data_IF_711282038607
#
_entry.id   IF_711282038607
#
_cell.length_a   1.000
_cell.length_b   1.000
_cell.length_c   1.000
_cell.angle_alpha   90.00
_cell.angle_beta   90.00
_cell.angle_gamma   90.00
#
_symmetry.space_group_name_H-M   'P 1'
#
loop_
_entity.id
_entity.type
_entity.pdbx_description
1 polymer ?
#
# COMPACT_ATOMS: atom_id res chain seq x y z
N UNK A 1 -13.93 -2.71 -8.06
CA UNK A 1 -13.86 -3.44 -6.92
C UNK A 1 -14.13 -4.52 -6.53
N UNK A 2 -13.06 -5.32 -5.74
CA UNK A 2 -13.13 -6.86 -5.79
C UNK A 2 -13.78 -7.01 -4.24
N UNK A 3 -14.97 -8.06 -3.84
CA UNK A 3 -15.01 -8.59 -3.24
C UNK A 3 -14.66 -9.14 -1.81
N UNK A 4 -13.47 -9.72 -2.46
CA UNK A 4 -12.61 -10.94 -1.71
C UNK A 4 -11.65 -10.08 -1.18
N UNK A 5 -10.71 -9.17 -1.51
CA UNK A 5 -9.73 -8.01 -0.76
C UNK A 5 -11.11 -7.36 0.48
N UNK A 6 -11.72 -7.35 0.03
CA UNK A 6 -13.00 -6.38 1.55
C UNK A 6 -13.19 -7.36 2.36
N UNK A 7 -13.07 -8.82 2.38
CA UNK A 7 -13.19 -10.06 3.26
C UNK A 7 -12.12 -10.31 3.72
N UNK A 8 -10.81 -10.18 3.16
CA UNK A 8 -9.51 -10.13 3.68
C UNK A 8 -9.12 -9.11 4.64
N UNK A 9 -9.57 -7.73 4.17
CA UNK A 9 -9.23 -6.89 5.07
C UNK A 9 -9.56 -6.69 6.69
N UNK A 10 -10.90 -7.47 6.50
CA UNK A 10 -11.62 -6.84 7.79
C UNK A 10 -11.35 -8.52 8.63
N UNK A 11 -10.72 -9.43 8.03
CA UNK A 11 -10.45 -10.81 8.23
C UNK A 11 -9.02 -10.63 9.49
N UNK A 12 -8.27 -9.85 8.73
CA UNK A 12 -6.91 -9.33 8.92
C UNK A 12 -7.12 -8.33 10.28
N UNK A 13 -7.67 -7.70 10.25
CA UNK A 13 -8.21 -6.52 11.33
C UNK A 13 -8.68 -7.00 12.56
N UNK A 14 -9.38 -8.06 12.23
CA UNK A 14 -10.07 -8.70 13.16
C UNK A 14 -9.18 -10.22 14.33
N UNK A 15 -8.30 -10.64 13.49
CA UNK A 15 -6.96 -11.55 13.52
C UNK A 15 -5.99 -11.47 13.86
N UNK A 16 -4.88 -9.99 13.18
CA UNK A 16 -3.85 -9.40 13.89
C UNK A 16 -3.82 -7.70 14.38
N UNK A 17 -3.04 -8.14 15.73
CA UNK A 17 -2.76 -6.93 16.33
C UNK A 17 -1.82 -5.85 15.67
N UNK A 18 -2.61 -5.03 15.05
CA UNK A 18 -2.00 -3.96 13.98
C UNK A 18 -3.21 -2.77 13.89
N UNK A 19 -2.09 -1.78 13.46
CA UNK A 19 -2.59 -0.20 13.37
C UNK A 19 -3.24 -0.23 11.91
N UNK A 20 -4.80 -0.38 11.85
CA UNK A 20 -5.29 0.47 10.83
C UNK A 20 -4.62 1.68 10.15
N UNK A 21 -4.61 1.92 9.15
CA UNK A 21 -4.39 3.45 8.44
C UNK A 21 -4.66 3.30 7.39
N UNK A 22 -5.96 4.31 6.89
CA UNK A 22 -6.55 4.59 6.10
C UNK A 22 -5.83 5.29 4.95
N UNK A 23 -5.47 5.04 3.33
CA UNK A 23 -5.40 6.43 2.60
C UNK A 23 -6.63 6.56 1.60
N UNK A 24 -7.28 7.72 2.19
CA UNK A 24 -8.31 7.98 2.00
C UNK A 24 -8.51 8.55 0.45
N UNK A 25 -9.29 7.77 -0.11
CA UNK A 25 -9.28 7.95 -1.93
C UNK A 25 -10.04 9.06 -2.38
N UNK A 26 -11.19 9.18 -1.38
CA UNK A 26 -11.98 10.98 -1.71
C UNK A 26 -10.81 12.07 -1.22
N UNK A 27 -10.40 11.94 -0.28
CA UNK A 27 -9.62 13.10 -0.58
C UNK A 27 -8.54 13.13 -1.26
N UNK A 28 -7.77 12.01 -1.77
CA UNK A 28 -6.85 12.38 -3.15
C UNK A 28 -7.68 13.01 -4.57
N UNK A 29 -8.83 11.91 -4.38
CA UNK A 29 -9.23 12.96 -5.93
C UNK A 29 -9.69 14.27 -5.59
N UNK A 30 -9.93 14.71 -4.39
CA UNK A 30 -10.18 16.34 -4.59
C UNK A 30 -9.20 17.08 -4.34
N UNK A 31 -7.54 16.36 -4.26
CA UNK A 31 -6.23 17.17 -4.05
C UNK A 31 -6.01 16.85 -5.63
N UNK A 32 -6.66 16.48 -6.53
CA UNK A 32 -6.23 15.64 -7.69
C UNK A 32 -6.34 16.96 -8.77
N UNK A 33 -5.15 18.04 -8.40
CA UNK A 33 -4.45 19.13 -9.55
C UNK A 33 -4.38 20.47 -8.67
N UNK A 34 -4.17 20.28 -7.48
CA UNK A 34 -3.99 21.34 -6.76
C UNK A 34 -2.02 20.74 -6.15
N UNK A 35 -1.51 21.90 -6.22
CA UNK A 35 0.12 21.60 -6.46
C UNK A 35 0.37 21.41 -4.58
N UNK A 36 0.87 19.92 -4.31
CA UNK A 36 1.37 19.69 -3.37
C UNK A 36 0.29 19.12 -2.52
N UNK A 37 -0.86 19.01 -2.61
CA UNK A 37 -2.06 18.11 -2.02
C UNK A 37 -2.09 17.04 -1.65
N UNK A 38 -1.72 16.24 -2.95
CA UNK A 38 -1.26 14.90 -2.68
C UNK A 38 -0.23 14.80 -2.24
N UNK A 39 0.75 14.99 -2.35
CA UNK A 39 2.01 14.60 -1.40
C UNK A 39 1.98 15.13 -0.19
N UNK A 40 1.32 16.31 0.73
CA UNK A 40 0.69 16.40 1.64
C UNK A 40 -0.33 15.38 2.35
N UNK A 41 -0.85 14.65 1.65
CA UNK A 41 -1.96 14.05 1.75
C UNK A 41 -1.37 12.61 2.24
N UNK A 42 0.14 12.02 1.44
CA UNK A 42 0.35 10.97 1.28
C UNK A 42 1.67 11.21 2.55
N UNK A 43 2.38 12.46 3.00
CA UNK A 43 3.03 12.52 3.54
C UNK A 43 2.70 12.03 5.21
N UNK A 44 1.51 12.82 5.33
CA UNK A 44 1.02 12.72 6.72
C UNK A 44 0.18 11.19 7.19
N UNK A 45 0.16 10.49 5.95
CA UNK A 45 -0.23 8.96 6.33
C UNK A 45 1.30 8.25 6.69
N UNK A 46 1.97 8.98 5.64
CA UNK A 46 3.42 7.94 6.11
C UNK A 46 3.95 8.35 6.88
N UNK A 47 3.92 9.41 7.89
CA UNK A 47 4.16 9.93 9.07
C UNK A 47 3.47 8.85 10.25
N UNK A 48 2.42 8.70 10.07
CA UNK A 48 1.69 7.86 10.82
C UNK A 48 1.88 6.56 11.06
N UNK A 49 1.83 5.53 9.87
CA UNK A 49 2.51 4.88 9.52
C UNK A 49 3.90 4.38 10.43
N UNK A 50 4.80 5.40 9.79
CA UNK A 50 5.97 5.18 10.19
C UNK A 50 6.23 5.45 12.10
N UNK A 51 5.26 6.20 12.21
CA UNK A 51 5.70 6.34 14.05
C UNK A 51 5.38 5.03 14.35
N UNK A 52 4.26 4.34 14.06
CA UNK A 52 3.65 3.33 14.95
C UNK A 52 4.56 2.01 14.57
N UNK A 53 5.46 2.20 13.03
CA UNK A 53 6.30 0.97 12.94
C UNK A 53 7.76 0.99 14.29
N UNK A 54 8.36 2.19 14.05
CA UNK A 54 9.40 2.53 15.20
C UNK A 54 8.71 2.24 16.71
N UNK A 55 7.24 2.47 17.04
CA UNK A 55 7.22 1.80 18.46
C UNK A 55 6.90 0.02 18.14
N UNK A 56 6.90 -0.40 17.31
CA UNK A 56 7.26 -1.55 17.43
C UNK A 56 5.72 -2.48 16.78
N UNK A 57 4.93 -1.85 16.39
CA UNK A 57 3.81 -1.65 16.11
C UNK A 57 3.52 -2.49 14.46
N UNK A 58 2.43 -3.88 14.29
CA UNK A 58 2.51 -4.17 13.02
C UNK A 58 1.30 -3.12 12.26
N UNK A 59 1.16 -2.69 10.55
CA UNK A 59 0.68 -1.52 10.35
C UNK A 59 -0.28 -2.07 8.88
N UNK A 60 -1.76 -2.13 9.24
CA UNK A 60 -2.09 -2.38 7.77
C UNK A 60 -2.74 -0.91 7.16
N UNK A 61 -2.00 -0.62 6.03
CA UNK A 61 -2.04 0.49 5.13
C UNK A 61 -2.95 -0.07 4.45
N UNK A 62 -4.40 0.46 3.60
CA UNK A 62 -5.34 0.60 3.41
C UNK A 62 -5.86 1.33 2.77
N UNK A 63 -6.96 1.68 1.40
CA UNK A 63 -7.33 2.56 0.66
C UNK A 63 -8.81 2.07 1.04
N UNK A 64 -9.67 3.67 0.78
CA UNK A 64 -11.10 3.55 1.38
C UNK A 64 -11.90 2.60 0.77
N UNK A 65 -13.19 2.02 1.05
CA UNK A 65 -13.92 0.75 0.92
C UNK A 65 -14.91 1.18 -0.15
N UNK A 66 -15.29 2.43 0.07
CA UNK A 66 -16.96 2.57 -0.41
C UNK A 66 -16.40 3.73 -1.83
N UNK A 67 -15.24 3.95 -2.41
CA UNK A 67 -15.00 4.64 -3.54
C UNK A 67 -16.12 4.22 -4.99
N UNK A 68 -16.90 4.87 -5.01
CA UNK A 68 -17.31 5.10 -6.49
C UNK A 68 -16.26 4.80 -7.59
N UNK A 69 -16.53 4.09 -7.92
CA UNK A 69 -15.32 3.44 -9.34
C UNK A 69 -15.99 4.50 -10.37
N UNK A 70 -15.79 5.32 -10.76
CA UNK A 70 -15.93 5.97 -12.06
C UNK A 70 -15.68 4.89 -13.16
N UNK A 71 -16.72 4.82 -14.07
CA UNK A 71 -16.43 3.61 -15.31
C UNK A 71 -15.36 4.28 -16.55
N UNK A 72 -14.74 3.15 -17.27
CA UNK A 72 -13.79 3.62 -17.91
C UNK A 72 -12.83 4.75 -17.52
N UNK A 73 -12.14 6.06 -18.14
CA UNK A 73 -11.11 6.38 -18.41
C UNK A 73 -11.35 6.97 -16.52
N UNK A 74 -12.15 7.56 -16.48
CA UNK A 74 -11.72 7.92 -15.12
C UNK A 74 -11.73 6.70 -13.82
N UNK A 75 -12.29 5.65 -13.88
CA UNK A 75 -11.81 4.26 -12.49
C UNK A 75 -10.04 4.16 -12.87
N UNK A 76 -9.61 4.29 -13.96
CA UNK A 76 -8.03 3.56 -14.56
C UNK A 76 -7.06 5.24 -14.00
N UNK A 77 -7.58 6.30 -14.11
CA UNK A 77 -7.19 7.51 -13.47
C UNK A 77 -6.52 7.39 -12.36
N UNK A 78 -8.22 7.42 -11.41
CA UNK A 78 -8.32 7.39 -9.80
C UNK A 78 -7.51 6.28 -9.47
N UNK A 79 -7.15 5.01 -10.08
CA UNK A 79 -6.73 3.88 -9.67
C UNK A 79 -5.11 4.16 -10.19
N UNK A 80 -4.63 4.43 -11.14
CA UNK A 80 -3.09 5.07 -11.23
C UNK A 80 -2.76 6.24 -10.01
N UNK A 81 -3.53 7.30 -9.66
CA UNK A 81 -3.32 7.49 -8.75
C UNK A 81 -3.12 6.69 -7.17
N UNK A 82 -4.39 6.28 -7.11
CA UNK A 82 -4.11 5.57 -5.69
C UNK A 82 -2.88 4.66 -5.53
N UNK A 83 -2.52 3.81 -6.52
CA UNK A 83 -1.57 2.73 -6.84
C UNK A 83 0.19 3.76 -6.58
N UNK A 84 -0.39 5.43 -7.09
CA UNK A 84 1.18 5.81 -6.87
C UNK A 84 1.16 6.46 -5.71
N UNK A 85 -0.04 6.78 -4.72
CA UNK A 85 0.05 7.24 -3.51
C UNK A 85 0.34 6.56 -2.62
N UNK A 86 -0.15 5.26 -2.67
CA UNK A 86 0.33 3.97 -2.06
C UNK A 86 1.75 3.67 -2.03
N UNK A 87 2.27 3.78 -3.46
CA UNK A 87 3.70 3.33 -3.72
C UNK A 87 4.79 4.59 -3.21
N UNK A 88 3.98 5.56 -3.20
CA UNK A 88 5.05 7.15 -2.42
C UNK A 88 4.88 6.52 -0.79
N UNK A 89 3.62 6.51 -0.13
CA UNK A 89 3.62 6.47 1.07
C UNK A 89 4.63 5.28 1.65
N UNK A 90 4.77 3.98 1.04
CA UNK A 90 5.76 2.94 1.62
C UNK A 90 7.32 3.27 1.15
N UNK A 91 7.33 4.31 -0.26
CA UNK A 91 9.07 4.97 -0.07
C UNK A 91 8.89 5.53 0.41
N UNK A 92 8.56 6.39 1.06
CA UNK A 92 8.86 7.67 1.73
C UNK A 92 8.89 7.26 3.59
N UNK A 93 8.83 6.09 3.99
CA UNK A 93 8.89 5.67 5.53
C UNK A 93 10.58 4.61 5.42
N UNK A 94 11.19 6.00 6.39
CA UNK A 94 12.74 6.46 6.48
C UNK A 94 13.25 4.86 7.47
N UNK A 95 12.14 4.41 8.28
CA UNK A 95 12.08 2.96 8.64
C UNK A 95 11.99 2.09 7.55
N UNK A 96 12.67 0.67 8.00
CA UNK A 96 12.85 -0.31 7.36
C UNK A 96 12.00 -1.41 8.09
N UNK A 97 10.20 -1.67 7.97
CA UNK A 97 9.77 -2.90 8.20
C UNK A 97 10.87 -3.99 8.16
N UNK A 98 10.04 -5.35 9.11
CA UNK A 98 10.98 -6.50 8.89
C UNK A 98 10.01 -7.24 8.16
N UNK A 99 8.52 -7.06 7.32
CA UNK A 99 7.87 -7.65 6.65
C UNK A 99 7.27 -6.76 5.86
N UNK A 100 7.01 -7.36 4.34
CA UNK A 100 5.64 -6.54 4.02
C UNK A 100 5.11 -7.04 3.28
N UNK A 101 3.74 -7.20 3.68
CA UNK A 101 2.52 -8.25 2.42
C UNK A 101 1.38 -7.15 1.92
N UNK A 102 1.60 -7.59 0.65
CA UNK A 102 1.30 -6.45 -0.35
C UNK A 102 0.29 -7.72 -1.04
N UNK A 103 -1.00 -6.75 -1.05
CA UNK A 103 -2.06 -7.64 -1.61
C UNK A 103 -2.94 -7.24 -3.08
N UNK A 104 -2.88 -8.26 -4.40
CA UNK A 104 -2.96 -7.58 -5.19
C UNK A 104 -2.40 -7.61 -6.67
N UNK A 105 -2.44 -7.67 -7.66
CA UNK A 105 -1.46 -8.18 -8.64
C UNK A 105 -0.43 -6.86 -8.79
N UNK A 106 -1.07 -6.03 -9.56
CA UNK A 106 -0.65 -4.56 -10.09
C UNK A 106 0.12 -3.81 -8.84
N UNK A 107 -0.75 -3.63 -7.56
CA UNK A 107 -0.13 -3.01 -6.38
C UNK A 107 1.21 -3.62 -6.07
N UNK A 108 1.10 -5.19 -5.55
CA UNK A 108 2.19 -5.89 -5.00
C UNK A 108 3.99 -5.75 -6.11
N UNK A 109 3.63 -5.52 -7.19
CA UNK A 109 4.76 -5.58 -8.37
C UNK A 109 4.83 -4.23 -8.53
N UNK A 110 4.36 -2.97 -8.13
CA UNK A 110 4.29 -1.77 -7.80
C UNK A 110 5.36 -1.13 -6.53
N UNK A 111 4.81 -1.66 -5.45
CA UNK A 111 5.19 -1.78 -4.06
C UNK A 111 6.92 -2.06 -4.37
N UNK A 112 7.02 -3.10 -4.89
CA UNK A 112 8.51 -4.03 -5.01
C UNK A 112 9.28 -2.79 -5.78
N UNK A 113 8.83 -2.64 -7.06
CA UNK A 113 9.42 -2.15 -8.08
C UNK A 113 9.90 -0.57 -7.85
N UNK A 114 8.74 -0.04 -7.55
CA UNK A 114 8.64 1.52 -7.63
C UNK A 114 9.28 2.40 -6.25
N UNK A 115 8.84 1.33 -4.79
CA UNK A 115 8.96 1.83 -3.56
C UNK A 115 10.12 1.30 -2.86
N UNK A 116 10.23 -0.16 -3.41
CA UNK A 116 11.26 -0.95 -2.59
C UNK A 116 12.39 -0.60 -3.93
N UNK A 117 12.35 -0.30 -4.76
CA UNK A 117 13.57 -0.63 -5.61
C UNK A 117 14.33 -1.58 -5.77
N UNK A 118 13.17 -2.92 -6.53
CA UNK A 118 13.34 -4.24 -6.63
C UNK A 118 13.77 -4.44 -7.90
N UNK A 119 15.05 -4.59 -8.01
CA UNK A 119 15.22 -5.22 -9.62
C UNK A 119 15.29 -7.03 -9.37
N UNK A 120 15.30 -7.51 -8.09
CA UNK A 120 15.20 -9.04 -8.54
C UNK A 120 15.72 -9.21 -6.62
N UNK A 121 14.74 -10.51 -6.91
CA UNK A 121 14.53 -10.78 -5.59
C UNK A 121 14.18 -13.06 -5.53
N UNK A 122 14.44 -13.08 -4.55
CA UNK A 122 14.77 -14.91 -4.09
C UNK A 122 13.02 -15.19 -3.98
N UNK A 123 12.56 -15.93 -4.73
CA UNK A 123 11.07 -17.06 -3.88
C UNK A 123 11.75 -17.95 -3.03
N UNK A 124 11.31 -17.92 -2.03
CA UNK A 124 11.63 -18.55 -1.04
C UNK A 124 10.58 -19.56 -0.65
N UNK A 125 9.75 -19.76 -1.30
CA UNK A 125 8.70 -20.41 -1.51
C UNK A 125 7.08 -20.23 -1.84
N UNK A 126 6.29 -20.89 -1.02
CA UNK A 126 4.56 -19.51 -1.26
C UNK A 126 4.02 -19.79 -0.05
N UNK A 127 3.46 -19.10 0.72
CA UNK A 127 3.00 -18.79 1.84
C UNK A 127 1.51 -19.79 1.98
N UNK A 128 0.81 -19.86 0.95
CA UNK A 128 -0.38 -20.31 0.45
C UNK A 128 -0.01 -20.82 -1.44
N UNK A 129 -1.43 -21.90 -1.83
CA UNK A 129 -1.17 -21.72 -2.95
C UNK A 129 -1.18 -20.44 -3.97
N UNK A 130 -0.48 -19.99 -4.94
CA UNK A 130 -0.30 -19.12 -5.64
C UNK A 130 0.39 -17.45 -4.75
N UNK A 131 0.77 -17.12 -3.37
CA UNK A 131 0.87 -16.36 -2.65
C UNK A 131 2.82 -16.46 -2.28
N UNK A 132 3.61 -16.32 -2.97
CA UNK A 132 4.83 -16.36 -3.04
C UNK A 132 5.90 -15.14 -1.78
N UNK A 133 6.35 -16.10 -1.41
CA UNK A 133 7.72 -15.45 -0.75
C UNK A 133 8.63 -15.25 -0.91
N UNK A 134 8.79 -13.96 -1.08
CA UNK A 134 10.56 -13.24 -1.44
C UNK A 134 11.28 -12.08 -0.37
N UNK A 135 12.35 -13.26 -0.67
CA UNK A 135 13.29 -12.25 0.26
C UNK A 135 14.62 -11.37 -1.28
N UNK A 136 14.21 -10.40 -0.70
CA UNK A 136 14.75 -9.06 -1.64
C UNK A 136 16.22 -8.74 -1.52
N UNK A 137 16.76 -8.33 -2.69
CA UNK A 137 18.16 -8.23 -2.86
C UNK A 137 18.62 -7.38 -1.81
N UNK A 138 20.40 -7.14 -1.40
CA UNK A 138 20.96 -5.38 -0.75
C UNK A 138 20.45 -4.60 -1.49
N UNK A 139 20.46 -4.39 -2.67
CA UNK A 139 19.97 -2.92 -3.42
C UNK A 139 18.54 -2.04 -2.81
N UNK A 140 17.49 -3.26 -2.48
CA UNK A 140 16.02 -2.67 -2.13
C UNK A 140 16.06 -2.31 -0.69
N UNK A 141 15.30 -0.95 -0.45
CA UNK A 141 15.14 -0.54 0.47
C UNK A 141 14.93 -1.69 1.68
#
# INVERSE_FOLDING_TARGET
>A
YVPKTSEQLLAAEAAVDAWAVELDVAALVEAEGEEGAVDELVGRVTKKVETMLRGGHDVILYTSRRTAHADGAGGLRTGALVNSALCDAVKGLGCRPRYLVAKGGITSNDVAVRSLGVDRAVVRGQLLPGVPVWALGPRSK
#
